data_IF_072540305251
#
_entry.id   IF_072540305251
#
_cell.length_a   1.000
_cell.length_b   1.000
_cell.length_c   1.000
_cell.angle_alpha   90.00
_cell.angle_beta   90.00
_cell.angle_gamma   90.00
#
_symmetry.space_group_name_H-M   'P 1'
#
loop_
_entity.id
_entity.type
_entity.pdbx_description
1 polymer ?
#
# COMPACT_ATOMS: atom_id res chain seq x y z
N UNK A 1 -10.18 -14.08 8.85
CA UNK A 1 -10.88 -13.14 8.75
C UNK A 1 -9.56 -12.89 10.63
N UNK A 2 -9.26 -11.82 11.24
CA UNK A 2 -8.68 -11.25 12.16
C UNK A 2 -9.23 -10.71 13.25
N UNK A 3 -9.09 -11.08 14.87
CA UNK A 3 -10.10 -10.78 15.71
C UNK A 3 -9.56 -9.75 16.42
N UNK A 4 -9.57 -8.44 16.99
CA UNK A 4 -8.94 -7.57 17.67
C UNK A 4 -9.22 -8.17 19.49
N UNK A 5 -7.87 -8.39 19.96
CA UNK A 5 -7.55 -8.69 21.35
C UNK A 5 -8.80 -7.78 21.91
N UNK A 6 -9.26 -8.16 23.35
CA UNK A 6 -10.21 -8.04 24.20
C UNK A 6 -10.35 -9.25 25.44
N UNK A 7 -9.98 -8.23 26.61
CA UNK A 7 -10.02 -9.51 27.59
C UNK A 7 -12.02 -10.46 27.82
N UNK A 8 -12.99 -9.35 26.99
CA UNK A 8 -14.45 -9.44 27.22
C UNK A 8 -14.91 -10.56 25.98
N UNK A 9 -14.61 -11.20 25.65
CA UNK A 9 -15.12 -12.13 24.61
C UNK A 9 -16.07 -12.53 24.62
N UNK A 10 -17.28 -12.31 23.67
CA UNK A 10 -18.56 -12.68 23.24
C UNK A 10 -19.16 -13.98 23.90
N UNK A 11 -19.38 -14.12 24.71
CA UNK A 11 -20.47 -15.99 24.36
C UNK A 11 -20.86 -16.51 23.93
N UNK A 12 -21.19 -15.26 22.73
CA UNK A 12 -22.00 -16.26 21.44
C UNK A 12 -20.84 -15.84 20.51
N UNK A 13 -19.86 -16.25 20.47
CA UNK A 13 -18.64 -16.04 19.63
C UNK A 13 -17.64 -17.48 19.76
N UNK A 14 -17.81 -18.49 19.27
CA UNK A 14 -17.02 -19.98 18.83
C UNK A 14 -15.70 -19.27 17.48
N UNK A 15 -14.65 -20.02 18.34
CA UNK A 15 -13.94 -19.64 16.84
C UNK A 15 -13.06 -20.73 17.22
N UNK A 16 -12.80 -21.59 15.98
CA UNK A 16 -11.90 -22.71 15.69
C UNK A 16 -10.72 -22.07 14.57
N UNK A 17 -10.04 -22.13 14.90
CA UNK A 17 -8.76 -21.87 14.02
C UNK A 17 -8.18 -22.80 13.74
N UNK A 18 -8.76 -23.97 14.07
CA UNK A 18 -8.42 -25.36 12.70
C UNK A 18 -8.64 -25.03 11.71
N UNK A 19 -9.96 -25.45 11.81
CA UNK A 19 -11.36 -25.43 10.70
C UNK A 19 -11.36 -24.46 10.03
N UNK A 20 -10.57 -22.92 10.42
CA UNK A 20 -10.96 -21.88 10.05
C UNK A 20 -11.84 -21.26 10.23
N UNK A 21 -12.90 -21.55 11.03
CA UNK A 21 -14.55 -21.16 11.43
C UNK A 21 -14.64 -20.32 12.41
N UNK A 22 -15.47 -19.64 12.10
CA UNK A 22 -16.35 -18.38 13.27
C UNK A 22 -17.66 -18.80 13.30
N UNK A 23 -18.33 -19.02 14.18
CA UNK A 23 -19.95 -19.52 14.26
C UNK A 23 -20.38 -18.14 15.64
N UNK A 24 -21.36 -17.79 15.71
CA UNK A 24 -21.83 -16.97 16.60
C UNK A 24 -23.20 -17.57 16.50
N UNK A 25 -23.86 -17.73 17.79
CA UNK A 25 -24.97 -18.34 18.37
C UNK A 25 -25.77 -17.09 19.12
N UNK A 26 -26.58 -16.91 18.59
CA UNK A 26 -27.46 -15.60 19.08
C UNK A 26 -28.74 -16.11 20.01
N UNK A 27 -28.77 -15.78 21.03
CA UNK A 27 -30.32 -15.88 22.05
C UNK A 27 -31.40 -15.54 21.26
N UNK A 28 -32.50 -16.52 20.96
CA UNK A 28 -33.52 -15.84 20.18
C UNK A 28 -34.31 -14.43 21.01
N UNK A 29 -34.23 -13.88 22.06
CA UNK A 29 -34.69 -12.67 22.52
C UNK A 29 -33.81 -11.73 21.97
N UNK A 30 -32.75 -11.81 21.37
CA UNK A 30 -31.69 -10.83 20.67
C UNK A 30 -31.71 -10.73 18.56
N UNK A 31 -31.89 -12.19 18.71
CA UNK A 31 -31.84 -12.37 17.39
C UNK A 31 -32.56 -11.24 16.28
N UNK A 32 -33.69 -10.80 16.47
CA UNK A 32 -34.61 -9.52 16.14
C UNK A 32 -33.60 -8.37 16.24
N UNK A 33 -32.88 -7.96 17.26
CA UNK A 33 -32.01 -6.75 17.12
C UNK A 33 -31.20 -6.58 16.20
N UNK A 34 -30.81 -7.81 15.47
CA UNK A 34 -29.75 -7.47 14.13
C UNK A 34 -30.72 -7.91 12.80
N UNK A 35 -30.34 -6.81 11.82
CA UNK A 35 -30.80 -6.65 10.33
C UNK A 35 -30.86 -7.52 9.78
N UNK A 36 -31.86 -8.22 9.41
CA UNK A 36 -31.95 -9.23 8.36
C UNK A 36 -31.49 -10.42 9.10
N UNK A 37 -31.54 -10.83 10.35
CA UNK A 37 -31.26 -12.10 11.16
C UNK A 37 -32.64 -12.92 12.11
N UNK A 38 -32.67 -13.82 10.96
CA UNK A 38 -33.91 -14.86 11.99
C UNK A 38 -33.41 -16.17 12.03
N UNK A 39 -31.76 -15.90 11.87
CA UNK A 39 -31.37 -17.60 12.19
C UNK A 39 -30.39 -17.17 13.81
N UNK A 40 -30.58 -18.24 14.16
CA UNK A 40 -29.82 -18.04 15.60
C UNK A 40 -28.53 -18.80 15.60
N UNK A 41 -27.96 -19.52 14.32
CA UNK A 41 -26.95 -19.88 14.62
C UNK A 41 -26.26 -19.55 13.34
N UNK A 42 -25.15 -18.90 13.39
CA UNK A 42 -24.47 -18.46 11.87
C UNK A 42 -23.13 -18.91 11.45
N UNK A 43 -22.63 -19.72 10.96
CA UNK A 43 -21.63 -19.84 10.57
C UNK A 43 -20.48 -19.89 9.43
N UNK A 44 -19.25 -19.27 9.98
CA UNK A 44 -18.53 -18.35 8.71
C UNK A 44 -17.30 -19.32 8.30
N UNK A 45 -16.90 -19.58 7.05
CA UNK A 45 -15.63 -20.42 7.04
C UNK A 45 -14.75 -19.20 6.12
N UNK A 46 -13.36 -19.39 6.22
CA UNK A 46 -12.45 -18.24 5.85
C UNK A 46 -11.06 -19.10 5.23
N UNK A 47 -10.04 -18.51 4.59
CA UNK A 47 -8.71 -19.07 4.52
C UNK A 47 -7.70 -19.31 5.53
N UNK A 48 -8.27 -18.52 6.53
CA UNK A 48 -7.33 -18.18 7.58
C UNK A 48 -7.93 -17.13 8.60
N UNK A 49 -8.23 -17.92 10.26
CA UNK A 49 -8.87 -17.62 10.96
C UNK A 49 -7.62 -16.84 12.24
N UNK A 50 -7.66 -15.74 12.50
CA UNK A 50 -6.23 -15.15 13.18
C UNK A 50 -7.11 -14.97 15.13
N UNK A 51 -7.03 -15.50 15.93
CA UNK A 51 -7.37 -14.99 17.21
C UNK A 51 -6.82 -13.61 17.67
N UNK A 52 -7.36 -12.93 18.84
CA UNK A 52 -6.55 -11.88 19.41
C UNK A 52 -5.10 -12.11 19.73
N UNK A 53 -4.87 -12.99 19.84
CA UNK A 53 -3.37 -13.25 20.39
C UNK A 53 -2.25 -13.47 18.98
N UNK A 54 -2.69 -13.64 17.97
CA UNK A 54 -1.98 -13.27 16.39
C UNK A 54 -1.29 -13.18 16.46
N UNK A 55 0.09 -12.71 16.19
CA UNK A 55 1.28 -11.24 15.72
C UNK A 55 1.03 -11.03 14.56
N UNK A 56 1.33 -9.81 14.39
CA UNK A 56 1.88 -9.24 13.00
C UNK A 56 2.44 -10.07 11.92
N UNK A 57 3.39 -10.88 12.13
CA UNK A 57 4.34 -11.66 11.50
C UNK A 57 3.23 -13.05 10.92
N UNK A 58 2.75 -13.43 11.51
CA UNK A 58 1.63 -14.84 11.17
C UNK A 58 0.89 -13.97 10.57
N UNK A 59 0.42 -12.86 10.88
CA UNK A 59 -1.16 -12.42 9.48
C UNK A 59 -0.46 -11.78 8.27
N UNK A 60 0.88 -11.47 8.38
CA UNK A 60 1.73 -10.95 7.28
C UNK A 60 2.26 -12.48 6.10
N UNK A 61 2.59 -12.87 6.83
CA UNK A 61 2.57 -14.53 6.30
C UNK A 61 1.80 -15.27 5.60
N UNK A 62 0.83 -15.56 5.88
CA UNK A 62 -0.58 -15.58 5.34
C UNK A 62 -1.15 -15.07 4.41
N UNK A 63 -1.17 -13.80 4.44
CA UNK A 63 -1.92 -12.25 3.85
C UNK A 63 -1.20 -11.76 3.37
N UNK A 64 -0.30 -11.74 3.24
CA UNK A 64 0.00 -10.51 2.16
C UNK A 64 1.94 -10.84 1.63
N UNK A 65 2.57 -11.57 2.21
CA UNK A 65 3.89 -12.64 1.56
C UNK A 65 3.59 -12.98 -0.07
N UNK A 66 2.52 -13.46 -0.40
CA UNK A 66 2.53 -14.13 -2.01
C UNK A 66 1.74 -12.94 -2.29
N UNK A 67 1.23 -12.25 -1.91
CA UNK A 67 0.93 -10.64 -2.73
C UNK A 67 2.36 -9.95 -3.03
N UNK A 68 3.25 -9.62 -2.37
CA UNK A 68 4.64 -8.90 -2.90
C UNK A 68 4.91 -9.83 -3.22
N UNK A 69 5.27 -11.52 -3.58
CA UNK A 69 6.41 -12.59 -4.35
C UNK A 69 5.76 -12.60 -5.78
N UNK A 70 4.36 -12.17 -5.57
CA UNK A 70 3.33 -12.03 -6.70
C UNK A 70 3.58 -10.87 -7.74
N UNK A 71 3.95 -10.25 -6.62
CA UNK A 71 4.31 -8.82 -7.33
C UNK A 71 5.41 -8.71 -8.38
N UNK A 72 6.88 -8.82 -7.62
CA UNK A 72 7.97 -9.20 -8.28
C UNK A 72 7.99 -10.20 -9.77
N UNK A 73 6.65 -10.64 -9.53
CA UNK A 73 6.41 -11.82 -11.05
C UNK A 73 5.34 -10.92 -11.86
N UNK A 74 5.57 -9.90 -11.38
CA UNK A 74 4.71 -8.96 -12.54
C UNK A 74 3.06 -9.19 -12.39
N UNK A 75 2.50 -9.60 -11.30
CA UNK A 75 0.75 -9.78 -11.04
C UNK A 75 0.68 -8.79 -10.41
N UNK A 76 -0.42 -7.71 -10.32
CA UNK A 76 -0.98 -6.87 -9.91
C UNK A 76 -1.34 -7.88 -8.49
N UNK A 77 -1.11 -6.61 -7.45
CA UNK A 77 -1.61 -7.63 -5.42
C UNK A 77 -2.57 -6.28 -5.13
N UNK A 78 -3.50 -7.30 -4.32
CA UNK A 78 -4.38 -6.12 -3.43
C UNK A 78 -4.73 -6.95 -2.14
N UNK A 79 -4.19 -6.17 -0.90
CA UNK A 79 -4.46 -6.48 0.40
C UNK A 79 -5.60 -5.29 1.08
N UNK A 80 -6.23 -5.70 1.19
CA UNK A 80 -8.21 -4.49 2.08
C UNK A 80 -8.33 -5.10 3.73
N UNK A 81 -8.48 -4.09 4.29
CA UNK A 81 -8.83 -4.55 5.54
C UNK A 81 -10.56 -3.56 5.84
N UNK A 82 -10.88 -4.70 6.02
CA UNK A 82 -12.96 -4.41 5.71
C UNK A 82 -13.70 -4.72 7.47
N UNK A 83 -14.17 -3.96 8.14
CA UNK A 83 -14.32 -3.92 9.35
C UNK A 83 -14.92 -2.21 10.00
N UNK A 84 -15.78 -2.53 11.12
CA UNK A 84 -16.30 -1.46 12.08
C UNK A 84 -14.96 -0.50 12.68
N UNK A 85 -15.05 0.62 12.99
CA UNK A 85 -13.97 1.08 13.47
C UNK A 85 -13.50 0.67 14.98
N UNK A 86 -12.55 0.98 15.45
CA UNK A 86 -11.91 0.10 16.75
C UNK A 86 -11.74 -1.69 16.16
N UNK A 87 -11.84 -2.18 15.12
CA UNK A 87 -11.54 -3.90 15.09
C UNK A 87 -10.41 -3.68 14.28
N UNK A 88 -9.27 -3.13 14.59
CA UNK A 88 -8.22 -3.20 13.93
C UNK A 88 -7.50 -3.16 12.51
N UNK A 89 -8.69 -2.39 11.35
CA UNK A 89 -8.01 -2.25 10.52
C UNK A 89 -6.58 -1.42 9.98
N UNK A 90 -6.48 -0.36 10.36
CA UNK A 90 -5.23 0.56 10.56
C UNK A 90 -3.64 -0.48 11.24
N UNK A 91 -4.12 -1.16 12.64
CA UNK A 91 -3.02 -1.44 13.39
C UNK A 91 -2.97 -2.88 12.38
N UNK A 92 -3.55 -3.50 11.58
CA UNK A 92 -3.34 -4.61 10.70
C UNK A 92 -2.76 -4.48 9.61
N UNK A 93 -2.98 -2.98 9.02
CA UNK A 93 -2.63 -2.27 7.69
C UNK A 93 -1.46 -2.01 7.78
N UNK A 94 -0.93 -0.54 8.41
CA UNK A 94 0.21 0.20 8.83
C UNK A 94 0.80 -0.32 9.95
N UNK A 95 0.17 -0.57 11.03
CA UNK A 95 0.26 -1.36 12.54
C UNK A 95 0.51 0.05 13.34
N UNK A 96 1.18 -0.43 14.94
CA UNK A 96 1.50 0.32 15.89
C UNK A 96 2.83 0.95 15.93
N UNK A 97 3.22 2.06 15.87
CA UNK A 97 4.57 3.02 15.59
C UNK A 97 5.58 2.51 17.09
N UNK A 98 5.10 2.21 18.49
CA UNK A 98 5.89 2.00 19.51
C UNK A 98 6.69 0.56 19.52
N UNK A 99 6.34 -0.34 18.95
CA UNK A 99 7.06 -1.44 19.02
C UNK A 99 7.63 -1.84 17.39
N UNK A 100 8.45 -2.69 17.49
CA UNK A 100 9.00 -3.24 15.88
C UNK A 100 7.93 -4.31 15.56
N UNK A 101 7.64 -5.17 16.35
CA UNK A 101 6.74 -6.65 16.41
C UNK A 101 5.02 -6.15 16.33
N UNK A 102 4.75 -4.59 16.55
CA UNK A 102 3.51 -4.13 15.76
C UNK A 102 3.75 -3.69 14.65
N UNK A 103 4.55 -3.43 13.96
CA UNK A 103 4.48 -3.45 12.71
C UNK A 103 3.64 -3.75 11.73
N UNK A 104 2.92 -3.11 10.54
CA UNK A 104 1.69 -3.76 9.77
C UNK A 104 2.34 -4.83 8.68
N UNK A 105 1.08 -4.87 7.84
CA UNK A 105 1.49 -5.73 6.48
C UNK A 105 2.38 -4.32 6.09
N UNK A 106 2.39 -3.25 5.77
CA UNK A 106 2.89 -2.50 4.99
C UNK A 106 3.73 -2.39 4.90
N UNK A 107 5.07 -2.25 6.41
CA UNK A 107 6.06 -1.74 6.87
C UNK A 107 6.96 -3.27 6.58
N UNK A 108 6.53 -4.59 7.11
CA UNK A 108 6.84 -6.11 6.25
C UNK A 108 6.82 -6.23 5.03
N UNK A 109 5.90 -5.49 4.06
CA UNK A 109 5.50 -5.94 2.55
C UNK A 109 6.81 -5.35 2.36
N UNK A 110 7.17 -4.40 2.50
CA UNK A 110 8.61 -3.38 2.00
C UNK A 110 9.62 -4.07 2.27
N UNK A 111 10.08 -4.60 4.00
CA UNK A 111 11.15 -5.38 4.77
C UNK A 111 11.25 -6.36 3.57
N UNK A 112 10.67 -7.23 3.19
CA UNK A 112 10.24 -8.46 1.89
C UNK A 112 10.63 -8.07 0.78
N UNK A 113 10.17 -6.71 0.16
CA UNK A 113 10.54 -6.67 -1.22
C UNK A 113 11.96 -6.01 -1.42
N UNK A 114 12.66 -5.07 -0.46
CA UNK A 114 14.00 -4.98 -0.43
C UNK A 114 15.15 -5.80 -0.38
N UNK A 115 14.62 -7.07 0.54
CA UNK A 115 15.38 -8.12 0.63
C UNK A 115 15.63 -9.17 -0.97
N UNK A 116 13.88 -9.28 -1.11
CA UNK A 116 13.94 -9.62 -2.14
C UNK A 116 14.88 -9.19 -3.92
N UNK A 117 14.70 -7.66 -3.67
CA UNK A 117 15.07 -7.29 -4.38
C UNK A 117 16.95 -7.40 -4.75
N UNK A 118 17.69 -7.53 -3.41
CA UNK A 118 18.95 -8.02 -3.38
C UNK A 118 19.39 -9.33 -3.78
N UNK A 119 18.41 -10.49 -3.19
CA UNK A 119 18.31 -12.26 -3.81
C UNK A 119 18.14 -12.07 -4.99
N UNK A 120 17.30 -11.25 -6.27
CA UNK A 120 17.21 -11.50 -6.91
C UNK A 120 18.26 -10.34 -8.16
N UNK A 121 18.97 -10.96 -7.78
CA UNK A 121 20.15 -9.46 -8.84
C UNK A 121 20.36 -9.70 -9.88
N UNK A 122 19.40 -10.95 -10.78
CA UNK A 122 19.77 -11.13 -12.43
C UNK A 122 17.95 -9.84 -12.80
N UNK A 123 17.08 -9.44 -12.18
CA UNK A 123 16.33 -8.55 -12.63
C UNK A 123 16.62 -7.18 -11.80
N UNK A 124 16.30 -6.27 -12.61
CA UNK A 124 16.38 -4.78 -12.52
C UNK A 124 14.90 -4.15 -11.73
N UNK A 125 14.98 -3.73 -10.52
CA UNK A 125 13.44 -3.70 -10.08
C UNK A 125 13.92 -1.70 -9.48
N UNK A 126 12.48 -1.70 -10.18
CA UNK A 126 12.40 0.25 -9.55
C UNK A 126 10.58 0.39 -8.86
N UNK A 127 11.14 0.66 -7.76
CA UNK A 127 9.68 0.94 -7.22
C UNK A 127 9.82 2.36 -6.80
N UNK A 128 8.34 2.55 -6.75
CA UNK A 128 7.48 3.75 -6.77
C UNK A 128 6.83 3.55 -5.68
N UNK A 129 6.29 4.84 -4.94
CA UNK A 129 5.51 5.15 -4.17
C UNK A 129 4.42 5.80 -4.13
N UNK A 130 3.29 6.12 -3.72
CA UNK A 130 2.27 6.79 -3.38
C UNK A 130 1.04 6.19 -2.67
N UNK A 131 0.88 7.40 -2.45
CA UNK A 131 -0.25 7.46 -1.08
C UNK A 131 -1.60 8.10 -1.20
N UNK A 132 -2.72 7.40 -1.27
CA UNK A 132 -3.93 8.41 -1.70
C UNK A 132 -4.79 8.33 -0.35
N UNK A 133 -5.64 9.01 -0.19
CA UNK A 133 -6.45 9.77 0.94
C UNK A 133 -7.84 9.87 0.11
N UNK A 134 -8.93 8.86 0.77
CA UNK A 134 -10.22 9.34 -0.15
C UNK A 134 -11.02 9.32 0.98
N UNK A 135 -11.56 10.77 0.88
CA UNK A 135 -12.48 11.11 2.16
C UNK A 135 -13.68 12.17 1.74
N UNK A 136 -14.80 11.93 1.62
CA UNK A 136 -15.81 12.15 1.24
C UNK A 136 -15.92 12.61 -0.28
N UNK A 137 -15.60 11.45 -1.04
CA UNK A 137 -15.24 11.01 -2.41
C UNK A 137 -14.55 11.96 -2.63
N UNK A 138 -13.48 12.26 -2.51
CA UNK A 138 -12.62 13.41 -2.82
C UNK A 138 -11.07 12.60 -2.18
N UNK A 139 -10.10 12.61 -3.81
CA UNK A 139 -9.07 12.29 -3.30
C UNK A 139 -8.02 13.14 -3.03
N UNK A 140 -6.89 12.71 -2.45
CA UNK A 140 -5.77 13.57 -1.27
C UNK A 140 -5.00 12.54 -1.50
N UNK A 141 -3.50 13.56 -1.90
CA UNK A 141 -2.58 12.78 -1.69
C UNK A 141 -1.49 13.27 -0.63
N UNK A 142 -1.16 12.43 -0.08
CA UNK A 142 -0.78 12.20 1.38
C UNK A 142 0.52 12.17 1.45
N UNK A 143 1.31 12.43 0.43
CA UNK A 143 2.71 12.96 -0.16
C UNK A 143 2.93 13.87 -0.78
N UNK A 144 1.66 15.03 -1.18
CA UNK A 144 2.17 16.03 -1.34
C UNK A 144 2.97 17.24 -0.88
N UNK A 145 4.23 17.81 -1.39
CA UNK A 145 4.84 18.97 -0.66
C UNK A 145 4.24 19.79 0.00
N UNK A 146 3.10 20.10 -0.18
CA UNK A 146 2.04 21.43 0.85
C UNK A 146 1.62 20.50 1.40
N UNK A 147 1.32 19.11 1.60
CA UNK A 147 0.04 18.48 2.41
C UNK A 147 0.94 18.87 4.07
N UNK A 148 0.01 19.39 5.25
CA UNK A 148 0.31 19.77 6.72
C UNK A 148 0.52 21.60 6.72
N UNK A 149 0.59 22.02 5.61
CA UNK A 149 1.03 23.56 5.34
C UNK A 149 -0.13 24.16 4.90
N UNK A 150 -1.15 23.48 4.17
CA UNK A 150 -1.84 24.05 3.95
C UNK A 150 -3.33 23.51 4.51
N UNK A 151 -4.45 24.25 4.19
CA UNK A 151 -5.84 23.40 4.84
C UNK A 151 -6.36 22.43 3.77
N UNK A 152 -6.92 21.41 4.48
CA UNK A 152 -7.46 20.11 3.43
C UNK A 152 -8.36 20.96 2.21
N UNK A 153 -9.22 21.95 2.42
CA UNK A 153 -9.86 22.39 1.10
C UNK A 153 -9.10 23.07 0.60
N UNK A 154 -7.90 23.27 0.33
CA UNK A 154 -6.76 24.14 -0.23
C UNK A 154 -5.80 22.78 -1.33
N UNK A 155 -6.20 21.65 -0.76
CA UNK A 155 -4.90 21.15 -1.37
C UNK A 155 -5.73 20.48 -2.80
N UNK A 156 -4.95 20.04 -3.59
CA UNK A 156 -5.06 20.19 -4.83
C UNK A 156 -5.69 18.30 -4.85
N UNK A 157 -6.59 18.33 -5.34
CA UNK A 157 -7.43 17.13 -5.74
C UNK A 157 -7.08 16.02 -6.47
N UNK A 158 -7.23 15.01 -6.21
CA UNK A 158 -6.55 13.47 -7.41
C UNK A 158 -7.80 13.45 -8.11
N UNK A 159 -7.75 13.66 -9.43
CA UNK A 159 -8.91 13.27 -10.32
C UNK A 159 -8.64 12.00 -11.15
N UNK A 160 -9.38 11.29 -11.26
CA UNK A 160 -9.54 9.96 -12.10
C UNK A 160 -10.05 10.45 -13.34
N UNK A 161 -8.92 9.99 -14.47
CA UNK A 161 -9.22 10.43 -15.88
C UNK A 161 -8.83 8.61 -16.34
N UNK A 162 -9.57 8.43 -17.71
CA UNK A 162 -9.35 7.25 -18.16
C UNK A 162 -9.03 7.23 -19.52
N UNK A 163 -7.72 6.81 -19.90
CA UNK A 163 -7.19 6.49 -21.38
C UNK A 163 -8.14 6.03 -22.87
N UNK A 164 -7.99 6.18 -23.78
CA UNK A 164 -8.52 5.63 -24.69
C UNK A 164 -8.31 4.12 -24.60
N UNK A 165 -7.57 3.34 -23.97
CA UNK A 165 -7.37 1.62 -23.48
C UNK A 165 -7.83 1.93 -21.96
N UNK A 166 -9.13 2.58 -21.78
CA UNK A 166 -9.36 2.24 -20.61
C UNK A 166 -8.29 2.41 -19.42
N UNK A 167 -7.47 2.36 -19.69
CA UNK A 167 -6.41 2.51 -18.26
C UNK A 167 -7.06 3.74 -17.21
N UNK A 168 -6.96 3.44 -16.27
CA UNK A 168 -6.88 4.67 -14.95
C UNK A 168 -5.55 5.63 -14.78
N UNK A 169 -5.64 6.60 -14.83
CA UNK A 169 -4.59 7.70 -13.98
C UNK A 169 -4.97 8.40 -13.35
N UNK A 170 -4.50 8.28 -12.11
CA UNK A 170 -4.60 8.91 -10.83
C UNK A 170 -3.57 10.65 -10.72
N UNK A 171 -4.30 11.80 -11.77
CA UNK A 171 -3.70 12.56 -11.82
C UNK A 171 -4.33 13.70 -10.60
N UNK A 172 -2.54 14.50 -10.52
CA UNK A 172 -2.36 15.24 -8.72
C UNK A 172 -2.06 14.12 -8.04
N UNK A 173 -1.69 12.87 -8.35
CA UNK A 173 -1.13 11.98 -7.01
C UNK A 173 0.25 11.53 -7.64
N UNK A 174 1.32 12.59 -6.47
CA UNK A 174 2.50 11.95 -6.50
C UNK A 174 3.24 10.58 -6.56
N UNK A 175 4.42 10.31 -7.27
CA UNK A 175 4.40 9.35 -7.37
C UNK A 175 6.22 9.47 -7.03
N UNK A 176 7.15 8.52 -6.07
CA UNK A 176 7.97 8.89 -5.13
C UNK A 176 9.02 7.76 -5.85
N UNK A 177 9.86 7.90 -6.10
CA UNK A 177 10.86 6.56 -6.59
C UNK A 177 11.68 6.50 -5.44
N UNK A 178 11.73 5.03 -5.00
CA UNK A 178 12.38 4.50 -3.94
C UNK A 178 13.81 3.23 -3.94
N UNK A 179 14.47 3.87 -3.31
CA UNK A 179 16.03 3.26 -3.71
C UNK A 179 16.30 2.08 -2.79
N UNK A 180 16.18 2.60 -1.43
CA UNK A 180 16.46 1.63 -0.17
C UNK A 180 14.57 1.93 0.46
N UNK A 181 14.79 0.55 1.70
CA UNK A 181 13.45 0.06 2.41
C UNK A 181 13.41 1.86 3.55
N UNK A 182 14.41 1.95 4.19
CA UNK A 182 14.30 3.61 4.97
C UNK A 182 13.46 4.58 3.81
N UNK A 183 13.67 4.73 2.99
CA UNK A 183 13.49 6.14 2.12
C UNK A 183 11.66 5.63 1.88
N UNK A 184 11.48 4.27 1.60
CA UNK A 184 9.78 4.05 1.44
C UNK A 184 9.16 3.85 3.03
N UNK A 185 9.87 3.14 4.34
CA UNK A 185 8.96 3.74 5.41
C UNK A 185 8.93 5.11 5.78
N UNK A 186 10.22 6.15 5.27
CA UNK A 186 9.99 7.38 5.44
C UNK A 186 8.68 7.99 4.90
N UNK A 187 8.05 7.85 3.33
CA UNK A 187 7.24 7.97 3.09
C UNK A 187 5.81 7.78 3.48
N UNK A 188 5.97 6.26 4.01
CA UNK A 188 4.85 5.85 5.13
C UNK A 188 4.73 6.32 5.80
N UNK A 189 5.56 6.86 7.12
CA UNK A 189 5.62 7.97 8.15
C UNK A 189 4.82 9.17 7.92
N UNK A 190 5.68 9.89 6.92
CA UNK A 190 5.33 11.07 6.19
C UNK A 190 3.57 11.27 5.67
N UNK A 191 3.78 9.91 5.32
CA UNK A 191 1.95 9.95 5.05
C UNK A 191 0.83 10.20 6.24
N UNK A 192 1.21 8.77 6.91
CA UNK A 192 0.15 8.72 8.34
C UNK A 192 0.23 10.05 9.36
N UNK A 193 1.51 10.87 9.54
CA UNK A 193 1.34 11.92 9.89
C UNK A 193 0.62 12.89 9.39
N UNK A 194 0.14 13.48 7.89
CA UNK A 194 -0.53 14.35 7.15
C UNK A 194 -1.54 13.73 7.50
N UNK A 195 -2.05 12.40 6.97
CA UNK A 195 -3.43 11.90 7.90
C UNK A 195 -3.63 12.20 9.40
N UNK A 196 -2.96 12.15 10.40
CA UNK A 196 -2.89 11.98 11.55
C UNK A 196 -3.21 13.93 11.58
N UNK A 197 -2.77 14.68 11.25
CA UNK A 197 -2.11 16.41 11.62
C UNK A 197 -3.82 16.37 10.90
N UNK A 198 -4.83 16.52 9.45
CA UNK A 198 -6.02 16.34 8.57
C UNK A 198 -7.20 16.18 9.82
N UNK A 199 -6.63 14.92 10.84
CA UNK A 199 -8.05 14.16 11.21
C UNK A 199 -7.99 14.89 12.83
N UNK A 200 -6.45 16.20 13.59
CA UNK A 200 -7.03 16.38 14.36
C UNK A 200 -7.47 18.05 14.16
N UNK A 201 -7.47 18.20 13.00
CA UNK A 201 -7.74 19.65 12.13
C UNK A 201 -9.52 19.93 12.33
N UNK A 202 -9.84 18.77 12.15
CA UNK A 202 -11.56 18.60 11.50
C UNK A 202 -12.30 18.13 12.53
N UNK A 203 -11.97 17.31 13.76
CA UNK A 203 -12.53 16.52 14.59
C UNK A 203 -12.90 15.17 14.04
N UNK A 204 -12.02 14.33 13.14
CA UNK A 204 -11.73 13.76 11.80
C UNK A 204 -11.21 12.27 12.42
N UNK A 205 -12.45 11.50 12.93
CA UNK A 205 -10.91 10.34 13.59
C UNK A 205 -10.69 9.55 11.95
N UNK A 206 -9.70 9.00 12.09
CA UNK A 206 -8.89 8.10 10.77
C UNK A 206 -9.88 7.18 10.52
N UNK A 207 -11.05 6.54 11.12
CA UNK A 207 -12.34 5.89 10.94
C UNK A 207 -13.10 6.40 9.93
N UNK A 208 -12.51 7.93 8.88
CA UNK A 208 -13.50 8.06 8.20
C UNK A 208 -13.09 8.43 6.81
N UNK A 209 -11.86 8.09 6.52
CA UNK A 209 -11.05 8.63 5.48
C UNK A 209 -10.51 6.30 4.91
N UNK A 210 -10.55 6.42 3.84
CA UNK A 210 -9.98 4.90 2.51
C UNK A 210 -8.71 5.59 2.55
N UNK A 211 -7.62 5.16 2.73
CA UNK A 211 -6.19 5.42 2.48
C UNK A 211 -5.88 4.04 1.58
N UNK A 212 -5.32 4.51 0.99
CA UNK A 212 -4.38 3.42 -0.42
C UNK A 212 -3.25 3.29 -0.48
N UNK A 213 -1.86 2.81 0.06
CA UNK A 213 -1.06 2.87 0.19
C UNK A 213 -0.55 1.80 -1.16
N UNK A 214 -0.06 2.73 -2.28
CA UNK A 214 0.42 2.00 -3.46
C UNK A 214 2.35 1.68 -3.66
N UNK A 215 2.48 0.66 -4.27
CA UNK A 215 4.31 0.34 -4.25
C UNK A 215 3.74 0.02 -5.54
N UNK A 216 4.04 0.61 -6.86
CA UNK A 216 4.15 0.42 -8.49
C UNK A 216 5.66 -0.12 -8.70
N UNK A 217 5.72 -1.21 -9.19
CA UNK A 217 7.09 -2.30 -9.28
C UNK A 217 7.41 -1.75 -10.75
N UNK A 218 8.37 -2.17 -11.44
CA UNK A 218 8.98 -2.28 -12.32
C UNK A 218 10.13 -2.88 -12.54
N UNK A 219 10.04 -4.31 -13.10
CA UNK A 219 11.11 -5.31 -13.14
C UNK A 219 11.61 -5.59 -14.95
N UNK A 220 12.97 -5.58 -14.88
CA UNK A 220 13.57 -5.55 -16.03
C UNK A 220 14.63 -6.66 -16.42
N UNK A 221 14.67 -7.38 -17.13
CA UNK A 221 15.83 -8.50 -17.33
C UNK A 221 16.69 -7.92 -18.02
N UNK A 222 18.16 -8.15 -17.78
CA UNK A 222 19.16 -7.63 -18.88
C UNK A 222 19.22 -8.48 -19.72
N UNK A 223 18.95 -8.39 -21.20
CA UNK A 223 19.02 -8.83 -22.16
C UNK A 223 17.62 -9.52 -22.20
N UNK A 224 16.76 -9.38 -22.11
CA UNK A 224 14.75 -9.03 -22.61
C UNK A 224 14.36 -7.80 -22.75
N UNK A 225 14.05 -7.73 -24.22
CA UNK A 225 12.73 -6.50 -24.23
C UNK A 225 11.49 -6.68 -23.89
N UNK A 226 11.48 -7.22 -22.86
CA UNK A 226 10.30 -6.96 -22.13
C UNK A 226 10.55 -6.25 -20.84
N UNK A 227 9.38 -5.47 -20.34
CA UNK A 227 9.18 -5.17 -18.92
C UNK A 227 8.36 -5.85 -18.16
N UNK A 228 8.38 -5.96 -17.15
CA UNK A 228 7.08 -6.54 -16.29
C UNK A 228 6.43 -5.35 -15.28
N UNK A 229 5.37 -4.74 -14.85
CA UNK A 229 4.70 -4.05 -14.20
C UNK A 229 3.74 -4.08 -13.53
N UNK A 230 3.82 -4.24 -12.33
CA UNK A 230 3.05 -4.72 -10.96
C UNK A 230 2.93 -3.39 -10.44
N UNK A 231 1.47 -3.36 -9.66
CA UNK A 231 1.07 -2.40 -8.18
C UNK A 231 0.64 -3.24 -6.77
N UNK A 232 1.02 -3.23 -5.92
CA UNK A 232 0.46 -3.73 -4.66
C UNK A 232 -0.30 -2.83 -3.93
N UNK A 233 -1.57 -2.71 -3.72
CA UNK A 233 -2.22 -1.72 -3.19
C UNK A 233 -1.87 -2.41 -1.18
N UNK A 234 -2.26 -1.94 -0.94
CA UNK A 234 -2.29 -1.80 1.09
C UNK A 234 -3.54 -1.06 1.16
N UNK A 235 -4.81 -1.30 1.57
CA UNK A 235 -6.01 -0.35 1.63
C UNK A 235 -6.63 -0.58 2.96
N UNK A 236 -6.43 0.51 4.14
CA UNK A 236 -7.11 1.12 5.36
C UNK A 236 -8.24 1.33 4.78
N UNK A 237 -9.89 0.63 4.90
CA UNK A 237 -10.82 1.74 4.89
C UNK A 237 -11.25 1.86 5.89
N UNK A 238 -12.30 2.75 5.92
CA UNK A 238 -12.81 3.28 6.77
C UNK A 238 -13.54 2.71 7.01
N UNK A 239 -14.13 2.90 8.90
CA UNK A 239 -15.44 2.21 9.02
C UNK A 239 -16.67 1.83 8.74
N UNK A 240 -17.22 0.38 8.87
CA UNK A 240 -18.19 -0.14 8.09
C UNK A 240 -19.60 -0.18 9.27
N UNK A 241 -19.30 -0.03 10.20
CA UNK A 241 -20.31 0.57 10.99
C UNK A 241 -21.48 1.75 10.28
N UNK A 242 -22.68 1.61 10.90
CA UNK A 242 -24.11 2.13 10.19
C UNK A 242 -24.27 3.13 11.31
N UNK A 243 -24.81 4.52 10.41
CA UNK A 243 -24.62 5.65 10.84
C UNK A 243 -25.61 5.50 11.85
N UNK A 244 -27.07 4.85 12.38
CA UNK A 244 -27.79 4.89 12.96
C UNK A 244 -27.23 4.68 14.76
N UNK A 245 -26.27 4.48 14.70
CA UNK A 245 -25.88 4.31 16.38
C UNK A 245 -24.65 5.49 16.44
N UNK A 246 -24.57 5.85 15.73
CA UNK A 246 -23.89 7.43 16.36
C UNK A 246 -25.05 8.88 16.30
N UNK A 247 -25.28 9.09 17.67
CA UNK A 247 -26.61 10.13 17.74
C UNK A 247 -26.04 11.44 17.02
N UNK A 248 -25.56 11.62 15.67
CA UNK A 248 -24.88 12.74 15.43
C UNK A 248 -26.00 13.62 14.24
N UNK A 249 -25.25 14.92 14.26
CA UNK A 249 -26.83 15.72 13.87
C UNK A 249 -25.67 17.37 12.75
N UNK A 250 -26.60 17.67 11.93
CA UNK A 250 -25.30 18.59 11.08
C UNK A 250 -24.03 17.97 10.28
N UNK A 251 -23.21 18.56 9.94
CA UNK A 251 -22.07 18.02 9.24
C UNK A 251 -21.58 16.85 9.55
N UNK A 252 -21.47 16.34 10.42
CA UNK A 252 -21.42 15.21 11.02
C UNK A 252 -22.31 13.60 10.90
N UNK A 253 -23.64 14.29 10.30
CA UNK A 253 -24.46 12.81 9.58
C UNK A 253 -23.78 13.37 8.16
N UNK A 254 -23.83 14.76 7.44
CA UNK A 254 -23.35 14.26 6.04
C UNK A 254 -22.09 13.57 5.45
N UNK A 255 -21.33 13.86 6.64
CA UNK A 255 -19.72 13.24 6.56
C UNK A 255 -20.04 11.69 6.87
N UNK A 256 -20.94 11.47 7.43
CA UNK A 256 -21.27 9.11 7.56
C UNK A 256 -22.28 9.20 6.79
N UNK A 257 -22.94 9.64 5.85
CA UNK A 257 -23.43 9.15 4.81
C UNK A 257 -22.88 9.22 3.57
N UNK A 258 -21.70 10.19 3.68
CA UNK A 258 -20.47 10.11 2.43
C UNK A 258 -19.68 9.00 2.56
N UNK A 259 -19.02 8.25 3.92
CA UNK A 259 -18.41 7.07 4.24
C UNK A 259 -19.27 5.88 3.95
N UNK A 260 -20.23 5.73 4.67
CA UNK A 260 -21.19 5.03 3.88
C UNK A 260 -21.82 4.08 2.82
N UNK A 261 -21.54 5.94 1.96
CA UNK A 261 -21.89 6.21 1.03
C UNK A 261 -20.44 5.20 -0.20
N UNK A 262 -19.39 5.60 -0.05
CA UNK A 262 -18.27 4.64 -0.83
C UNK A 262 -18.24 3.10 -0.38
N UNK A 263 -18.43 2.85 0.56
CA UNK A 263 -18.82 1.26 1.25
C UNK A 263 -19.93 0.68 0.86
N UNK A 264 -21.06 1.51 0.84
CA UNK A 264 -21.98 0.87 -0.41
C UNK A 264 -22.02 1.08 -1.33
N UNK A 265 -21.68 1.71 -1.94
CA UNK A 265 -21.11 1.22 -3.69
C UNK A 265 -19.64 0.26 -3.66
N UNK A 266 -19.44 -0.04 -2.71
CA UNK A 266 -18.39 -1.26 -2.77
C UNK A 266 -19.08 -2.42 -2.46
N UNK A 267 -20.07 -2.65 -2.28
CA UNK A 267 -20.99 -3.72 -1.61
C UNK A 267 -21.94 -3.79 -3.17
N UNK A 268 -22.34 -3.06 -3.64
CA UNK A 268 -22.83 -3.01 -4.70
C UNK A 268 -21.99 -3.66 -6.01
N UNK A 269 -20.84 -3.05 -6.07
CA UNK A 269 -19.85 -3.77 -6.98
C UNK A 269 -19.47 -5.04 -6.67
N UNK A 270 -19.56 -5.18 -5.54
CA UNK A 270 -19.41 -7.11 -4.99
C UNK A 270 -20.80 -7.77 -5.76
N UNK A 271 -21.93 -7.10 -5.04
CA UNK A 271 -22.65 -7.77 -5.47
C UNK A 271 -23.30 -7.67 -7.18
N UNK A 272 -23.04 -7.03 -7.55
CA UNK A 272 -22.72 -7.12 -9.27
C UNK A 272 -21.56 -7.86 -9.65
N UNK A 273 -20.67 -8.37 -9.09
CA UNK A 273 -20.24 -9.25 -9.33
C UNK A 273 -20.16 -10.84 -9.49
N UNK A 274 -20.82 -10.84 -7.86
CA UNK A 274 -20.88 -12.22 -7.81
C UNK A 274 -22.75 -12.75 -9.15
N UNK A 275 -23.47 -11.33 -9.06
CA UNK A 275 -24.47 -11.82 -9.68
C UNK A 275 -23.89 -12.42 -11.57
N UNK A 276 -22.81 -11.49 -11.76
CA UNK A 276 -22.06 -11.68 -13.07
C UNK A 276 -21.80 -13.10 -13.24
N UNK A 277 -20.59 -13.52 -12.36
CA UNK A 277 -20.29 -14.90 -11.88
C UNK A 277 -21.05 -16.16 -12.23
N UNK A 278 -22.33 -15.92 -11.42
CA UNK A 278 -23.51 -16.88 -11.08
C UNK A 278 -24.37 -16.79 -12.35
N UNK A 279 -24.75 -15.87 -13.04
CA UNK A 279 -25.39 -15.98 -14.22
C UNK A 279 -25.22 -15.96 -16.04
N UNK A 280 -23.45 -15.49 -15.96
CA UNK A 280 -22.98 -15.69 -17.20
C UNK A 280 -23.05 -14.20 -17.84
N UNK A 281 -24.03 -13.37 -17.57
CA UNK A 281 -24.91 -12.00 -18.04
C UNK A 281 -23.31 -10.90 -17.95
N UNK A 282 -23.65 -9.98 -18.57
CA UNK A 282 -22.49 -9.07 -19.26
C UNK A 282 -23.28 -8.14 -18.18
N UNK A 283 -23.47 -8.04 -17.50
CA UNK A 283 -24.26 -6.90 -16.37
C UNK A 283 -23.44 -6.09 -16.33
N UNK A 284 -23.66 -4.34 -16.07
CA UNK A 284 -22.66 -3.66 -15.86
C UNK A 284 -22.68 -3.36 -14.63
N UNK A 285 -21.37 -3.46 -13.81
CA UNK A 285 -20.62 -3.18 -12.98
C UNK A 285 -20.47 -1.90 -12.94
N UNK A 286 -21.24 -1.06 -11.39
CA UNK A 286 -21.04 -0.07 -11.34
C UNK A 286 -19.96 0.72 -10.47
N UNK A 287 -18.31 0.24 -10.98
CA UNK A 287 -17.44 0.93 -10.45
C UNK A 287 -17.09 2.96 -10.87
N UNK A 288 -18.02 3.04 -11.32
CA UNK A 288 -17.50 4.76 -11.53
C UNK A 288 -18.92 5.45 -10.81
N UNK A 289 -18.88 4.71 -9.80
CA UNK A 289 -20.42 5.33 -8.53
C UNK A 289 -19.36 6.09 -7.44
N UNK A 290 -18.21 5.29 -6.91
CA UNK A 290 -17.33 6.01 -6.36
C UNK A 290 -16.44 5.82 -6.47
N UNK A 291 -15.21 6.96 -6.04
CA UNK A 291 -13.56 7.45 -6.30
C UNK A 291 -12.77 5.72 -5.76
N UNK A 292 -13.73 5.14 -4.55
CA UNK A 292 -12.92 3.95 -4.10
C UNK A 292 -13.08 2.98 -5.35
N UNK A 293 -14.20 3.04 -5.61
CA UNK A 293 -14.63 1.48 -6.16
C UNK A 293 -14.12 1.53 -7.89
N UNK A 294 -14.22 2.97 -8.11
CA UNK A 294 -13.12 3.42 -9.77
C UNK A 294 -11.72 2.90 -9.20
N UNK A 295 -10.86 3.53 -7.87
CA UNK A 295 -9.51 2.77 -7.97
C UNK A 295 -9.04 1.36 -8.03
N UNK A 296 -10.42 0.76 -7.30
CA UNK A 296 -9.84 -0.42 -6.48
C UNK A 296 -10.59 -1.52 -8.20
N UNK A 297 -11.02 -0.82 -9.31
CA UNK A 297 -11.32 -1.55 -10.40
C UNK A 297 -11.08 -2.95 -10.88
N UNK A 298 -9.42 -2.87 -10.79
CA UNK A 298 -8.62 -3.49 -11.07
C UNK A 298 -8.28 -5.08 -9.76
N UNK A 299 -8.67 -4.17 -8.82
CA UNK A 299 -8.59 -5.19 -7.26
C UNK A 299 -10.34 -6.51 -7.67
N UNK A 300 -10.79 -5.50 -8.37
CA UNK A 300 -12.09 -6.52 -7.93
C UNK A 300 -12.48 -6.87 -9.06
N UNK A 301 -12.96 -8.74 -9.44
CA UNK A 301 -13.05 -8.87 -10.86
C UNK A 301 -12.32 -8.48 -11.96
N UNK A 302 -11.28 -8.48 -11.69
CA UNK A 302 -10.11 -7.30 -12.75
C UNK A 302 -8.86 -8.73 -12.68
N UNK A 303 -7.83 -7.84 -13.41
CA UNK A 303 -6.16 -8.55 -13.58
C UNK A 303 -5.48 -7.98 -11.88
N UNK A 304 -6.05 -8.29 -10.67
CA UNK A 304 -5.39 -8.87 -9.63
C UNK A 304 -5.49 -9.91 -8.80
N UNK A 305 -4.57 -10.04 -7.65
CA UNK A 305 -4.51 -11.13 -6.95
C UNK A 305 -4.83 -10.17 -5.38
N UNK A 306 -6.25 -10.35 -5.13
CA UNK A 306 -6.94 -9.40 -3.70
C UNK A 306 -7.15 -10.47 -2.99
N UNK A 307 -6.50 -10.01 -1.78
CA UNK A 307 -6.52 -10.53 0.01
C UNK A 307 -7.44 -9.77 0.55
N UNK A 308 -8.67 -10.22 1.54
CA UNK A 308 -9.28 -9.48 2.02
C UNK A 308 -9.43 -9.73 4.04
N UNK A 309 -8.82 -8.84 4.58
CA UNK A 309 -8.41 -9.15 6.01
C UNK A 309 -10.02 -8.66 6.18
N UNK A 310 -11.17 -9.24 7.10
CA UNK A 310 -12.00 -8.97 7.45
C UNK A 310 -11.71 -8.68 9.26
N UNK A 311 -11.80 -7.62 9.97
CA UNK A 311 -11.35 -7.00 11.21
C UNK A 311 -12.49 -7.02 11.55
N UNK A 312 -12.36 -8.27 12.94
CA UNK A 312 -13.75 -7.98 13.62
C UNK A 312 -13.59 -7.89 15.20
N UNK A 313 -14.53 -7.22 15.87
CA UNK A 313 -14.41 -7.31 17.38
C UNK A 313 -15.29 -8.71 18.27
N UNK A 314 -14.59 -9.12 19.03
CA UNK A 314 -14.94 -10.54 19.52
C UNK A 314 -16.11 -9.89 21.07
N UNK A 315 -16.09 -8.21 21.10
CA UNK A 315 -17.33 -8.03 22.20
C UNK A 315 -18.58 -8.38 21.84
N UNK A 316 -18.96 -8.60 22.95
CA UNK A 316 -20.97 -8.41 22.78
C UNK A 316 -21.55 -7.40 22.13
N UNK A 317 -21.35 -6.10 22.53
CA UNK A 317 -21.57 -4.55 21.84
C UNK A 317 -21.15 -4.23 20.28
N UNK A 318 -20.95 -5.36 19.72
CA UNK A 318 -19.82 -5.45 18.40
C UNK A 318 -20.40 -6.76 18.08
N UNK A 319 -21.35 -7.53 18.81
CA UNK A 319 -21.70 -8.56 17.49
C UNK A 319 -22.65 -8.31 16.39
N UNK A 320 -23.40 -7.44 15.95
CA UNK A 320 -23.92 -7.62 15.07
C UNK A 320 -23.32 -7.01 13.46
N UNK A 321 -21.89 -5.86 13.95
CA UNK A 321 -21.31 -5.49 12.96
C UNK A 321 -20.54 -6.43 12.52
N UNK A 322 -19.77 -7.34 13.50
CA UNK A 322 -18.55 -8.12 13.25
C UNK A 322 -19.11 -9.58 12.44
N UNK A 323 -20.74 -9.47 12.69
CA UNK A 323 -21.89 -10.90 11.70
C UNK A 323 -21.56 -10.23 10.62
N UNK A 324 -22.22 -8.86 10.17
CA UNK A 324 -22.33 -7.89 8.99
C UNK A 324 -20.88 -8.25 8.23
N UNK A 325 -19.74 -7.52 9.05
CA UNK A 325 -18.14 -7.96 8.67
C UNK A 325 -17.85 -9.34 7.58
N UNK A 326 -19.03 -10.49 8.88
CA UNK A 326 -18.67 -11.83 8.21
C UNK A 326 -19.57 -11.86 6.73
N UNK A 327 -20.49 -11.57 6.98
CA UNK A 327 -21.48 -11.28 5.53
C UNK A 327 -20.46 -10.87 4.22
N UNK A 328 -20.44 -10.07 5.01
CA UNK A 328 -19.25 -8.89 3.66
C UNK A 328 -18.28 -9.77 2.94
N UNK A 329 -17.67 -10.56 3.65
CA UNK A 329 -16.09 -11.24 3.22
C UNK A 329 -16.89 -12.62 2.94
N UNK A 330 -17.79 -12.83 3.02
CA UNK A 330 -18.02 -14.06 2.37
C UNK A 330 -19.19 -13.71 1.08
N UNK A 331 -19.56 -12.61 0.37
CA UNK A 331 -19.54 -11.93 -0.41
C UNK A 331 -18.68 -11.80 -1.29
N UNK A 332 -17.57 -11.28 -0.67
CA UNK A 332 -16.27 -10.68 -1.31
C UNK A 332 -15.25 -12.19 -1.86
N UNK A 333 -15.43 -13.30 -1.16
CA UNK A 333 -15.36 -14.66 -1.39
C UNK A 333 -15.34 -15.24 -2.95
N UNK A 334 -16.77 -14.83 -2.46
CA UNK A 334 -17.39 -15.42 -4.36
C UNK A 334 -16.94 -14.23 -5.50
N UNK A 335 -16.31 -13.30 -5.13
CA UNK A 335 -15.55 -12.59 -6.64
C UNK A 335 -14.89 -13.52 -7.32
N UNK A 336 -14.41 -13.57 -8.45
CA UNK A 336 -13.24 -14.20 -9.45
C UNK A 336 -12.37 -13.18 -9.92
N UNK A 337 -10.94 -13.15 -9.14
CA UNK A 337 -10.44 -12.19 -9.97
C UNK A 337 -9.38 -13.00 -11.07
N UNK A 338 -9.11 -12.86 -12.52
CA UNK A 338 -8.22 -13.50 -13.39
C UNK A 338 -6.62 -12.34 -13.76
N UNK A 339 -5.65 -13.11 -12.30
CA UNK A 339 -4.58 -12.55 -12.21
C UNK A 339 -3.62 -12.83 -13.01
N UNK A 340 -2.99 -11.80 -14.53
CA UNK A 340 -2.04 -12.42 -15.12
C UNK A 340 -0.66 -11.48 -15.06
N UNK A 341 0.15 -12.24 -15.40
CA UNK A 341 1.54 -11.23 -15.89
C UNK A 341 0.86 -9.91 -16.79
N UNK A 342 1.64 -8.81 -16.08
CA UNK A 342 1.74 -7.54 -17.05
C UNK A 342 2.84 -7.42 -17.08
N UNK A 343 3.10 -7.96 -18.80
CA UNK A 343 4.17 -7.88 -19.38
C UNK A 343 4.18 -6.95 -20.94
N UNK A 344 5.41 -5.86 -20.99
CA UNK A 344 5.49 -4.95 -21.91
C UNK A 344 6.85 -4.85 -22.50
N UNK A 345 6.32 -5.07 -24.10
CA UNK A 345 7.77 -4.34 -24.87
C UNK A 345 8.16 -3.27 -24.06
N UNK A 346 9.72 -2.96 -23.97
CA UNK A 346 10.12 -1.67 -23.67
C UNK A 346 10.06 -0.48 -25.07
N UNK A 347 9.55 0.53 -24.00
CA UNK A 347 8.94 1.24 -25.09
C UNK A 347 10.46 2.07 -25.93
N UNK A 348 11.47 2.05 -25.17
CA UNK A 348 12.80 2.61 -24.78
C UNK A 348 13.18 1.91 -26.07
N UNK A 349 12.92 0.53 -26.25
CA UNK A 349 13.95 -0.28 -26.92
C UNK A 349 13.15 -0.26 -28.48
N UNK A 350 11.81 -0.40 -28.42
CA UNK A 350 11.10 0.14 -29.42
C UNK A 350 11.32 1.43 -30.49
N UNK A 351 11.46 2.78 -29.59
CA UNK A 351 12.17 3.82 -30.18
C UNK A 351 13.21 3.56 -30.51
N UNK A 352 14.08 3.21 -30.00
CA UNK A 352 15.39 2.44 -30.42
C UNK A 352 15.50 2.01 -31.67
N UNK A 353 14.60 0.74 -31.61
CA UNK A 353 14.67 -0.37 -33.05
C UNK A 353 13.80 0.69 -33.80
N UNK A 354 12.74 1.39 -34.33
CA UNK A 354 12.50 2.06 -34.94
C UNK A 354 13.44 3.09 -35.37
N UNK A 355 13.97 4.19 -34.79
CA UNK A 355 15.16 5.05 -35.11
C UNK A 355 16.63 4.28 -36.21
N UNK A 356 16.81 3.01 -35.03
CA UNK A 356 17.75 2.33 -35.90
C UNK A 356 17.22 2.02 -37.46
N UNK A 357 16.24 1.19 -37.44
CA UNK A 357 15.22 0.94 -39.14
C UNK A 357 15.03 2.33 -39.96
N UNK A 358 15.01 3.12 -39.38
CA UNK A 358 15.04 4.60 -40.19
C UNK A 358 16.71 5.10 -40.69
N UNK A 359 17.24 4.88 -39.87
CA UNK A 359 18.51 5.38 -40.38
C UNK A 359 19.23 4.37 -40.81
N UNK A 360 19.09 2.59 -41.17
CA UNK A 360 19.36 1.77 -42.08
C UNK A 360 18.38 2.42 -43.22
N UNK A 361 17.19 2.55 -43.54
CA UNK A 361 16.47 3.15 -44.96
C UNK A 361 17.55 3.73 -45.09
N UNK A 362 17.36 5.24 -44.41
CA UNK A 362 18.24 6.70 -45.22
C UNK A 362 19.28 6.18 -45.43
N UNK A 363 20.07 5.39 -44.67
CA UNK A 363 21.56 4.85 -45.04
C UNK A 363 21.42 4.25 -46.69
N UNK A 364 20.97 3.30 -46.72
CA UNK A 364 20.49 2.29 -48.17
C UNK A 364 20.60 3.35 -49.27
N UNK A 365 19.12 4.28 -48.88
CA UNK A 365 18.89 5.36 -49.87
C UNK A 365 19.72 6.58 -50.00
N UNK A 366 20.35 6.72 -48.98
CA UNK A 366 21.96 7.91 -49.45
C UNK A 366 22.80 6.91 -50.56
N UNK A 367 23.20 5.46 -49.93
CA UNK A 367 24.22 4.61 -50.94
C UNK A 367 23.84 4.54 -52.40
N UNK A 368 22.13 3.74 -52.40
CA UNK A 368 21.93 4.16 -53.96
C UNK A 368 21.86 5.40 -54.82
N UNK A 369 21.25 6.40 -54.05
CA UNK A 369 22.06 7.96 -54.54
C UNK A 369 23.45 8.42 -55.06
N UNK A 370 24.60 7.54 -54.20
CA UNK A 370 25.73 7.50 -54.61
C UNK A 370 26.07 8.58 -53.80
N UNK A 371 25.57 9.00 -52.38
CA UNK A 371 26.23 10.19 -51.71
C UNK A 371 26.71 9.21 -50.61
N UNK A 372 28.21 9.24 -50.24
CA UNK A 372 28.96 8.82 -49.01
C UNK A 372 28.02 9.43 -47.49
N UNK A 373 27.48 7.86 -46.99
CA UNK A 373 27.81 8.04 -45.48
C UNK A 373 27.99 9.10 -44.61
N UNK A 374 27.54 10.22 -44.10
CA UNK A 374 28.33 11.04 -43.71
C UNK A 374 29.06 10.84 -42.50
N UNK A 375 30.06 10.98 -42.61
CA UNK A 375 31.15 10.42 -41.81
C UNK A 375 31.20 10.72 -40.05
N UNK A 376 29.84 12.01 -40.01
CA UNK A 376 29.77 12.39 -37.92
C UNK A 376 28.87 11.11 -37.63
N UNK A 377 28.30 9.95 -38.20
CA UNK A 377 27.64 9.01 -37.87
C UNK A 377 28.07 7.51 -37.34
N UNK A 378 29.52 7.67 -37.86
CA UNK A 378 30.22 6.47 -36.80
C UNK A 378 30.30 6.72 -35.40
N UNK A 379 30.13 7.45 -34.53
CA UNK A 379 30.09 7.39 -33.81
C UNK A 379 29.43 7.14 -32.15
N UNK A 380 28.23 6.53 -33.39
CA UNK A 380 26.83 6.33 -32.12
C UNK A 380 26.78 4.87 -32.98
N UNK A 381 28.02 4.46 -33.03
CA UNK A 381 27.68 2.44 -32.47
C UNK A 381 27.73 2.70 -30.97
N UNK A 382 26.66 2.44 -30.45
CA UNK A 382 26.91 1.83 -28.98
C UNK A 382 28.26 0.71 -29.03
N UNK A 383 29.26 0.61 -28.43
CA UNK A 383 30.36 -0.64 -27.88
C UNK A 383 29.48 -1.05 -26.69
N UNK A 384 28.47 -2.14 -26.88
CA UNK A 384 28.02 -2.73 -25.86
C UNK A 384 29.25 -3.95 -25.02
N UNK A 385 29.90 -2.40 -24.09
CA UNK A 385 30.81 -2.98 -23.42
C UNK A 385 30.19 -2.98 -22.51
N UNK A 386 29.93 -4.24 -22.16
CA UNK A 386 29.71 -5.13 -20.91
C UNK A 386 30.01 -4.22 -19.96
N UNK A 387 28.87 -3.32 -19.11
CA UNK A 387 29.02 -2.88 -17.73
C UNK A 387 29.34 -4.62 -16.55
N UNK A 388 29.95 -5.34 -17.14
CA UNK A 388 30.48 -6.01 -15.67
C UNK A 388 31.45 -6.38 -15.24
N UNK A 389 32.60 -5.61 -15.96
CA UNK A 389 34.60 -5.69 -15.93
C UNK A 389 35.39 -4.58 -16.05
N UNK A 390 34.43 -3.70 -15.03
CA UNK A 390 35.48 -3.08 -14.59
C UNK A 390 35.95 -3.16 -13.41
N UNK A 391 37.10 -3.95 -13.39
CA UNK A 391 37.87 -3.57 -11.64
C UNK A 391 38.62 -2.10 -12.18
N UNK A 392 38.57 -1.56 -10.93
CA UNK A 392 39.89 -0.54 -10.99
C UNK A 392 41.26 -0.91 -11.19
N UNK A 393 42.00 -0.47 -11.59
CA UNK A 393 43.37 -0.44 -12.33
C UNK A 393 43.93 -0.68 -10.73
N UNK A 394 44.83 -1.48 -10.22
CA UNK A 394 45.67 -1.38 -8.69
C UNK A 394 46.24 0.21 -8.82
N UNK A 395 46.00 0.82 -7.63
CA UNK A 395 46.74 2.32 -7.37
C UNK A 395 48.37 1.89 -7.42
N UNK A 396 49.22 2.31 -8.44
CA UNK A 396 50.92 2.63 -7.80
C UNK A 396 50.99 3.63 -6.76
N UNK A 397 51.99 3.15 -5.93
CA UNK A 397 52.01 3.49 -4.71
C UNK A 397 52.60 5.06 -5.44
N UNK A 398 52.56 6.31 -4.53
CA UNK A 398 52.95 7.49 -4.92
C UNK A 398 54.10 7.43 -3.72
N UNK A 399 55.32 7.52 -3.85
CA UNK A 399 56.58 7.85 -3.30
C UNK A 399 55.84 9.17 -2.47
N UNK A 400 56.11 8.74 -1.37
CA UNK A 400 56.38 10.44 0.04
C UNK A 400 57.58 11.22 -0.71
N UNK A 401 57.19 12.65 -1.23
CA UNK A 401 57.66 13.99 -1.45
C UNK A 401 57.72 14.78 0.16
N UNK A 402 58.46 14.63 0.97
CA UNK A 402 58.55 15.22 2.11
C UNK A 402 58.93 16.68 1.60
N UNK A 403 58.28 17.80 1.84
CA UNK A 403 58.51 19.10 2.28
C UNK A 403 58.17 19.64 3.61
N UNK A 404 59.41 20.21 3.79
CA UNK A 404 59.44 21.00 4.99
C UNK A 404 58.92 21.97 5.30
N UNK A 405 58.51 22.62 6.55
CA UNK A 405 58.39 23.37 7.62
C UNK A 405 58.24 25.26 6.76
N UNK A 406 57.04 25.67 7.34
CA UNK A 406 57.32 26.93 6.95
C UNK A 406 56.39 27.72 8.38
N UNK A 407 57.35 28.20 9.53
CA UNK A 407 56.84 28.72 10.41
C UNK A 407 55.84 29.89 10.24
N UNK A 408 55.06 30.31 10.98
CA UNK A 408 54.47 31.68 11.24
C UNK A 408 52.92 31.47 12.34
N UNK A 409 53.40 31.10 13.34
CA UNK A 409 52.98 32.04 14.64
C UNK A 409 51.81 33.36 14.83
N UNK A 410 51.13 33.33 15.80
CA UNK A 410 50.28 34.27 16.90
C UNK A 410 49.14 34.61 16.92
N UNK A 411 48.82 34.21 17.85
CA UNK A 411 47.56 35.48 18.49
C UNK A 411 46.45 35.04 18.31
N UNK A 412 45.34 34.29 19.37
CA UNK A 412 45.07 34.91 20.67
C UNK A 412 44.13 33.66 21.96
N UNK A 413 44.51 33.70 22.69
CA UNK A 413 44.11 33.08 23.72
C UNK A 413 42.82 34.12 24.31
N UNK A 414 41.62 33.45 25.11
CA UNK A 414 41.34 33.44 26.56
C UNK A 414 39.96 32.88 26.54
N UNK A 415 39.03 32.76 26.96
CA UNK A 415 39.26 32.22 28.78
C UNK A 415 37.95 31.18 29.21
N UNK A 416 38.33 30.30 29.79
CA UNK A 416 38.44 29.69 31.23
C UNK A 416 37.05 29.73 32.01
N UNK A 417 36.50 28.71 32.31
CA UNK A 417 35.74 28.53 33.56
C UNK A 417 35.19 27.91 33.51
N UNK A 418 34.79 26.74 34.42
CA UNK A 418 34.64 25.97 35.44
C UNK A 418 33.39 26.08 35.95
N UNK A 419 32.44 24.95 36.11
CA UNK A 419 32.62 24.08 37.56
C UNK A 419 31.32 22.95 36.89
N UNK A 420 32.17 21.86 37.53
CA UNK A 420 31.40 20.49 38.46
C UNK A 420 30.02 20.50 38.89
N UNK A 421 29.87 19.25 38.60
CA UNK A 421 29.70 17.98 39.29
C UNK A 421 28.71 18.06 40.44
N UNK A 422 27.40 16.82 40.07
CA UNK A 422 27.30 16.32 41.31
C UNK A 422 26.03 14.84 40.29
N UNK A 423 26.22 13.97 40.89
CA UNK A 423 26.08 12.84 41.33
C UNK A 423 24.27 12.48 41.68
N UNK A 424 24.37 11.30 41.40
CA UNK A 424 23.29 10.16 41.98
C UNK A 424 22.96 10.61 43.13
N UNK A 425 21.63 10.06 43.38
CA UNK A 425 21.49 9.13 44.16
C UNK A 425 20.22 8.38 44.44
N UNK A 426 20.24 7.00 43.94
CA UNK A 426 18.59 5.97 44.08
C UNK A 426 17.87 6.42 45.57
N UNK A 427 16.57 5.85 45.52
CA UNK A 427 16.00 5.72 46.35
C UNK A 427 14.76 4.76 46.24
N UNK A 428 15.15 3.52 46.80
CA UNK A 428 14.16 2.12 46.75
C UNK A 428 13.19 2.17 47.82
N UNK A 429 12.36 2.09 48.05
CA UNK A 429 11.09 2.06 49.10
C UNK A 429 9.89 1.82 48.90
N UNK A 430 9.36 0.37 48.10
CA UNK A 430 8.71 -0.14 49.17
C UNK A 430 7.18 0.47 49.85
N UNK A 431 6.38 -1.04 49.80
CA UNK A 431 5.05 -1.05 50.21
C UNK A 431 4.05 -0.29 50.82
N UNK A 432 3.00 -0.74 51.20
CA UNK A 432 1.36 -1.04 51.77
C UNK A 432 0.66 -0.13 51.41
N UNK A 433 -0.81 -0.04 51.24
CA UNK A 433 -1.68 -0.59 51.54
C UNK A 433 -2.57 -1.37 50.46
#
# INVERSE_FOLDING_TARGET
>A
MRLRPTPNISEFLGIDPIDNKVEFNVPASKAQEYVNNTRRSMKYKFDGVFSGEATQDEVFEHVARDAVLTALDGVNSTVFAYGQTGSGKTFTITGGVERYADRGLIPRALSLLFEEFQRRSDVMYTAHISFLEIYQEKGYDLLAANHGKVARKDLKKVVISEDAKGLLHLQNLSMHRVAREEDALNLLFLGDTHRAIAATSMNLNSSRSHCIFTINLEARTPGNDTIRRSKIHMVDLAGSERVHKSRTSGTTLDEAKAINGSLHFLEMVIVALQERTKSGSDRHVPFRNSMLTSVLRDSLGGNCRTSMVATCSAEKSNTGESISTCRFAQRVAQVENVAQVNEETDPTLMLLQKVRSALRTRNELAYRRGRPPTSRFQLLQPRLTCFACTRPPPSRPRTLRTLRYGKSSRFFAKGARRRRSSRATCFVGSKAR
#
